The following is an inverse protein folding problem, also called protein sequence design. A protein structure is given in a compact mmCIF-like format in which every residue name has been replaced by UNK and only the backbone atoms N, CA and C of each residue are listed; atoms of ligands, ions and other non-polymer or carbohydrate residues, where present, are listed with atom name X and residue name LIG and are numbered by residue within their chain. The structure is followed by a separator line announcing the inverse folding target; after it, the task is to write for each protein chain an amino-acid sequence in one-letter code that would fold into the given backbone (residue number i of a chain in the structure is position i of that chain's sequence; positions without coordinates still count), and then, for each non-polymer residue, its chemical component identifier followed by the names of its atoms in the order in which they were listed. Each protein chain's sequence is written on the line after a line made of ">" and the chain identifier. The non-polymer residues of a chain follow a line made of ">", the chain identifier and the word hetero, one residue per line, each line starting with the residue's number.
data_IF_531031547847
#
_entry.id   IF_531031547847
#
_cell.length_a   1.000
_cell.length_b   1.000
_cell.length_c   1.000
_cell.angle_alpha   90.00
_cell.angle_beta   90.00
_cell.angle_gamma   90.00
#
_symmetry.space_group_name_H-M   'P 1'
#
loop_
_entity.id
_entity.type
_entity.pdbx_description
1 polymer ?
#
# COMPACT_ATOMS: atom_id res chain seq x y z
N UNK A 1 -27.57 -13.97 -16.80
CA UNK A 1 -26.82 -12.56 -16.70
C UNK A 1 -27.39 -11.87 -15.42
N UNK A 2 -27.00 -11.70 -14.09
CA UNK A 2 -26.71 -11.03 -12.50
C UNK A 2 -26.83 -9.57 -13.02
N UNK A 3 -28.63 -9.30 -13.18
CA UNK A 3 -29.08 -7.87 -13.08
C UNK A 3 -28.39 -7.90 -11.33
N UNK A 4 -27.55 -7.38 -11.08
CA UNK A 4 -27.30 -6.45 -9.88
C UNK A 4 -27.71 -5.63 -9.40
N UNK A 5 -28.54 -5.25 -8.57
CA UNK A 5 -29.27 -4.19 -7.60
C UNK A 5 -28.06 -3.35 -7.11
N UNK A 6 -27.86 -1.88 -7.70
CA UNK A 6 -26.72 -1.55 -6.71
C UNK A 6 -27.06 0.12 -6.45
N UNK A 7 -26.32 0.18 -5.17
CA UNK A 7 -26.84 1.54 -4.45
C UNK A 7 -25.36 2.56 -4.38
N UNK A 8 -25.19 3.32 -5.08
CA UNK A 8 -24.01 4.33 -4.75
C UNK A 8 -24.45 5.89 -3.97
N UNK A 9 -23.23 5.85 -3.00
CA UNK A 9 -23.88 7.10 -1.91
C UNK A 9 -22.68 8.30 -2.39
N UNK A 10 -23.28 9.39 -2.74
CA UNK A 10 -22.75 10.11 -3.17
C UNK A 10 -22.52 11.22 -2.19
N UNK A 11 -20.78 11.21 -1.99
CA UNK A 11 -20.26 12.39 -0.78
C UNK A 11 -19.56 13.03 -1.42
N UNK A 12 -19.00 13.89 -1.07
CA UNK A 12 -18.01 15.55 -1.81
C UNK A 12 -16.86 14.76 -2.08
N UNK A 13 -16.06 13.85 -1.57
CA UNK A 13 -14.81 13.57 -1.57
C UNK A 13 -14.97 12.17 -2.02
N UNK A 14 -15.76 11.76 -2.03
CA UNK A 14 -16.10 10.31 -2.79
C UNK A 14 -17.39 9.31 -3.62
N UNK A 15 -17.20 8.71 -4.35
CA UNK A 15 -18.52 7.63 -4.21
C UNK A 15 -18.52 6.59 -4.31
N UNK A 16 -18.88 5.59 -3.10
CA UNK A 16 -19.28 4.43 -2.47
C UNK A 16 -20.66 3.31 -3.29
N UNK A 17 -19.99 2.84 -3.69
CA UNK A 17 -21.21 1.49 -4.52
C UNK A 17 -21.23 0.20 -4.01
N UNK A 18 -22.37 -0.02 -3.47
CA UNK A 18 -22.67 -1.60 -2.85
C UNK A 18 -23.37 -1.76 -3.62
N UNK A 19 -23.17 -3.60 -3.52
CA UNK A 19 -24.40 -4.56 -4.14
C UNK A 19 -25.69 -4.56 -2.73
N UNK A 20 -26.95 -4.83 -3.17
CA UNK A 20 -28.03 -5.06 -1.92
C UNK A 20 -27.63 -5.62 -1.32
N UNK A 21 -26.76 -6.85 -1.53
CA UNK A 21 -26.71 -8.47 -0.59
C UNK A 21 -25.73 -7.91 0.44
N UNK A 22 -23.99 -7.01 -0.07
CA UNK A 22 -23.23 -6.36 0.68
C UNK A 22 -24.41 -5.59 1.75
N UNK A 23 -25.23 -4.48 1.46
CA UNK A 23 -25.58 -3.99 2.77
C UNK A 23 -26.59 -4.52 3.43
N UNK A 24 -27.77 -5.45 3.03
CA UNK A 24 -28.06 -6.35 3.77
C UNK A 24 -27.58 -7.11 5.02
N UNK A 25 -26.28 -7.74 4.28
CA UNK A 25 -25.26 -8.35 5.36
C UNK A 25 -24.54 -7.31 6.01
N UNK A 26 -23.84 -6.30 5.80
CA UNK A 26 -22.90 -5.95 6.58
C UNK A 26 -23.89 -4.60 7.43
N UNK A 27 -24.86 -4.03 7.04
CA UNK A 27 -25.62 -2.78 7.10
C UNK A 27 -27.25 -3.08 7.03
N UNK A 28 -27.95 -3.70 7.79
CA UNK A 28 -29.38 -4.48 7.42
C UNK A 28 -30.26 -2.91 7.78
N UNK A 29 -29.77 -2.08 9.02
CA UNK A 29 -30.91 -1.01 9.54
C UNK A 29 -30.39 0.42 8.28
N UNK A 30 -29.56 -0.12 7.57
CA UNK A 30 -29.37 1.16 6.49
C UNK A 30 -30.05 0.72 5.13
N UNK A 31 -29.90 -0.51 4.98
CA UNK A 31 -30.72 -0.99 3.83
C UNK A 31 -32.02 -0.88 3.96
N UNK A 32 -32.49 -1.25 5.45
CA UNK A 32 -34.10 -1.27 5.18
C UNK A 32 -35.05 0.39 5.68
N UNK A 33 -33.48 0.94 5.30
CA UNK A 33 -33.88 2.19 5.19
C UNK A 33 -34.11 3.42 3.91
N UNK A 34 -33.69 2.74 3.01
CA UNK A 34 -32.75 2.94 1.83
C UNK A 34 -33.74 2.50 0.88
N UNK A 35 -34.54 0.92 1.08
CA UNK A 35 -35.79 0.55 0.75
C UNK A 35 -36.56 1.38 0.77
N UNK A 36 -36.76 1.95 2.23
CA UNK A 36 -38.36 2.83 2.32
C UNK A 36 -38.30 3.76 1.53
N UNK A 37 -36.88 4.57 1.80
CA UNK A 37 -37.07 5.96 0.50
C UNK A 37 -36.70 5.26 -0.75
N UNK A 38 -37.07 4.46 -1.01
CA UNK A 38 -37.13 3.97 -2.54
C UNK A 38 -38.38 3.78 -2.73
N UNK A 39 -38.93 3.14 -1.91
CA UNK A 39 -40.40 2.85 -1.88
C UNK A 39 -41.05 4.30 -2.54
N UNK A 40 -41.04 5.36 -1.70
CA UNK A 40 -41.42 6.84 -1.73
C UNK A 40 -40.49 7.27 -2.27
N UNK A 41 -40.11 6.97 -3.69
CA UNK A 41 -38.56 8.20 -4.25
C UNK A 41 -39.18 9.41 -4.33
N UNK A 42 -40.30 9.91 -4.81
CA UNK A 42 -41.29 10.66 -5.42
C UNK A 42 -40.80 12.02 -4.05
N UNK A 43 -41.14 11.42 -3.11
CA UNK A 43 -40.75 12.29 -1.74
C UNK A 43 -39.44 12.91 -1.43
N UNK A 44 -38.33 11.73 -1.82
CA UNK A 44 -36.75 12.27 -1.61
C UNK A 44 -35.94 12.70 -2.79
N UNK A 45 -36.49 12.12 -3.62
CA UNK A 45 -35.31 12.43 -4.88
C UNK A 45 -34.95 13.95 -5.00
N UNK A 46 -33.73 14.41 -5.21
CA UNK A 46 -33.16 15.60 -5.80
C UNK A 46 -32.39 15.56 -7.08
N UNK A 47 -31.91 16.35 -7.37
CA UNK A 47 -31.03 16.68 -8.34
C UNK A 47 -29.63 16.43 -7.79
N UNK A 48 -28.99 16.24 -8.79
CA UNK A 48 -27.78 15.56 -8.09
C UNK A 48 -26.67 16.05 -9.74
N UNK A 49 -25.81 16.96 -9.36
CA UNK A 49 -24.52 17.01 -10.77
C UNK A 49 -23.38 16.48 -9.97
N UNK A 50 -22.39 15.69 -10.99
CA UNK A 50 -21.19 15.89 -10.85
C UNK A 50 -20.36 17.02 -11.92
N UNK A 51 -19.27 17.43 -11.30
CA UNK A 51 -18.13 17.80 -11.74
C UNK A 51 -17.58 17.59 -12.90
N UNK A 52 -17.09 17.69 -14.01
CA UNK A 52 -16.65 17.28 -14.76
C UNK A 52 -15.49 16.47 -14.77
N UNK A 53 -14.65 16.79 -13.75
CA UNK A 53 -13.52 15.75 -13.34
C UNK A 53 -14.21 15.02 -12.17
N UNK A 54 -15.05 14.73 -11.55
CA UNK A 54 -16.01 13.38 -11.03
C UNK A 54 -15.65 12.95 -11.95
N UNK A 55 -16.58 13.47 -13.02
CA UNK A 55 -16.71 12.18 -14.18
C UNK A 55 -15.31 11.83 -14.89
N UNK A 56 -14.54 11.93 -14.86
CA UNK A 56 -13.37 11.71 -15.70
C UNK A 56 -12.55 10.67 -14.24
N UNK A 57 -12.83 11.20 -13.26
CA UNK A 57 -12.30 10.25 -12.53
C UNK A 57 -12.72 8.76 -12.52
N UNK A 58 -14.03 9.33 -12.45
CA UNK A 58 -15.28 7.62 -12.31
C UNK A 58 -14.80 6.55 -14.10
N UNK A 59 -14.53 7.69 -14.55
CA UNK A 59 -14.36 6.69 -16.06
C UNK A 59 -13.04 6.54 -16.03
N UNK A 60 -12.39 7.00 -15.51
CA UNK A 60 -10.91 6.12 -15.25
C UNK A 60 -10.96 4.96 -14.30
N UNK A 61 -11.64 5.05 -13.29
CA UNK A 61 -11.80 3.76 -12.77
C UNK A 61 -12.89 2.30 -13.26
N UNK A 62 -13.30 2.77 -14.71
CA UNK A 62 -14.03 2.10 -14.90
C UNK A 62 -15.70 2.24 -14.69
N UNK A 63 -16.23 3.72 -14.27
CA UNK A 63 -17.51 3.90 -13.82
C UNK A 63 -18.07 4.42 -15.29
N UNK A 64 -18.78 4.07 -16.01
CA UNK A 64 -19.41 5.33 -16.90
C UNK A 64 -20.66 5.65 -16.00
N UNK A 65 -20.53 7.66 -16.44
CA UNK A 65 -21.70 8.04 -16.09
C UNK A 65 -22.80 8.40 -17.10
N UNK A 66 -23.53 7.83 -16.71
CA UNK A 66 -24.83 7.19 -18.14
C UNK A 66 -25.24 9.20 -18.21
N UNK A 67 -26.20 9.59 -16.80
CA UNK A 67 -26.71 10.83 -16.72
C UNK A 67 -26.04 11.63 -16.16
N UNK A 68 -26.04 12.78 -16.54
CA UNK A 68 -25.50 14.16 -15.50
C UNK A 68 -26.48 15.15 -15.63
N UNK A 69 -27.01 15.90 -14.97
CA UNK A 69 -27.24 15.55 -13.86
C UNK A 69 -28.24 14.36 -13.79
N UNK A 70 -28.76 13.78 -12.46
CA UNK A 70 -29.19 12.94 -11.87
C UNK A 70 -30.16 12.69 -10.66
N UNK A 71 -30.76 11.97 -10.64
CA UNK A 71 -31.61 11.68 -9.34
C UNK A 71 -31.33 10.74 -8.10
N UNK A 72 -30.61 11.51 -6.52
CA UNK A 72 -30.70 10.46 -5.63
C UNK A 72 -31.80 11.26 -4.39
N UNK A 73 -32.07 10.10 -4.16
CA UNK A 73 -32.95 10.09 -2.73
C UNK A 73 -32.23 10.97 -1.65
N UNK A 74 -32.72 12.14 -0.90
CA UNK A 74 -31.80 12.68 0.14
C UNK A 74 -30.84 13.28 -0.62
N UNK A 75 -30.50 13.96 -1.87
CA UNK A 75 -29.34 13.51 -2.72
C UNK A 75 -27.69 13.19 -2.28
N UNK A 76 -28.20 12.16 -2.04
CA UNK A 76 -27.05 11.27 -1.35
C UNK A 76 -26.63 9.77 -1.85
N UNK A 77 -27.97 9.49 -2.15
CA UNK A 77 -28.14 7.54 -2.95
C UNK A 77 -28.93 7.58 -4.38
N UNK A 78 -28.09 7.00 -4.73
CA UNK A 78 -28.44 6.54 -6.39
C UNK A 78 -28.58 5.01 -6.22
N UNK A 79 -30.03 4.61 -6.95
CA UNK A 79 -30.25 2.85 -7.18
C UNK A 79 -30.14 2.80 -8.26
N UNK A 80 -29.50 1.74 -8.94
CA UNK A 80 -29.26 1.91 -10.50
C UNK A 80 -28.83 -0.18 -10.96
N UNK A 81 -29.45 -0.20 -12.22
CA UNK A 81 -28.99 -1.32 -12.30
C UNK A 81 -27.99 -1.39 -13.36
N UNK A 82 -27.23 -0.38 -13.96
CA UNK A 82 -26.51 -0.06 -15.15
C UNK A 82 -27.02 -0.47 -16.51
N UNK A 83 -28.25 -0.45 -16.68
CA UNK A 83 -28.74 -0.69 -17.78
C UNK A 83 -30.34 -0.32 -18.37
N UNK A 84 -31.05 0.42 -16.71
CA UNK A 84 -32.04 1.04 -16.91
C UNK A 84 -31.64 2.59 -17.70
N UNK A 85 -32.88 2.98 -18.34
CA UNK A 85 -32.48 4.72 -18.91
C UNK A 85 -32.61 5.93 -17.89
N UNK A 86 -32.77 5.61 -16.49
CA UNK A 86 -33.09 6.09 -15.25
C UNK A 86 -31.34 6.19 -14.44
N UNK A 87 -30.31 4.95 -15.12
CA UNK A 87 -29.30 4.80 -14.12
C UNK A 87 -28.61 5.83 -14.17
N UNK A 88 -27.84 6.57 -13.30
CA UNK A 88 -26.71 7.72 -13.52
C UNK A 88 -25.48 6.77 -13.58
N UNK A 89 -25.12 5.62 -13.65
CA UNK A 89 -23.74 5.02 -13.66
C UNK A 89 -23.89 3.33 -14.27
N UNK A 90 -22.97 3.06 -14.95
CA UNK A 90 -22.34 1.88 -15.83
C UNK A 90 -21.20 1.35 -15.42
N UNK A 91 -20.86 0.30 -14.16
CA UNK A 91 -19.73 -0.30 -13.90
C UNK A 91 -19.40 -1.33 -14.71
N UNK A 92 -18.13 -0.95 -15.42
CA UNK A 92 -17.70 -1.91 -16.13
C UNK A 92 -15.82 -1.85 -15.62
N UNK A 93 -15.28 -2.93 -16.88
CA UNK A 93 -13.44 -3.30 -16.12
C UNK A 93 -13.45 -3.71 -15.18
N UNK A 94 -12.53 -3.04 -14.15
CA UNK A 94 -12.18 -3.14 -12.73
C UNK A 94 -13.37 -2.87 -11.92
N UNK A 95 -13.67 -1.84 -12.19
CA UNK A 95 -14.72 -1.52 -11.09
C UNK A 95 -15.61 -2.37 -10.87
N UNK A 96 -15.98 -3.19 -11.78
CA UNK A 96 -17.32 -4.27 -12.20
C UNK A 96 -16.66 -5.50 -11.63
N UNK A 97 -15.27 -5.67 -11.67
CA UNK A 97 -14.85 -6.90 -10.80
C UNK A 97 -14.60 -6.95 -9.16
N UNK A 98 -14.29 -5.92 -8.93
CA UNK A 98 -14.07 -5.59 -7.84
C UNK A 98 -15.56 -5.11 -7.35
N UNK A 99 -15.95 -4.84 -7.50
CA UNK A 99 -17.89 -5.03 -6.49
C UNK A 99 -18.71 -6.44 -6.45
N UNK A 100 -18.21 -7.18 -7.52
CA UNK A 100 -18.91 -8.38 -7.41
C UNK A 100 -18.02 -9.34 -6.28
N UNK A 101 -16.42 -9.37 -6.40
CA UNK A 101 -15.76 -9.91 -5.15
C UNK A 101 -16.03 -9.53 -4.36
N UNK A 102 -16.24 -8.49 -3.58
CA UNK A 102 -16.07 -8.11 -2.45
C UNK A 102 -17.48 -7.26 -2.75
N UNK A 103 -18.57 -6.77 -3.05
CA UNK A 103 -19.60 -6.40 -2.77
C UNK A 103 -19.63 -4.74 -2.19
N UNK A 104 -18.59 -4.44 -2.51
CA UNK A 104 -18.52 -2.74 -2.35
C UNK A 104 -17.10 -2.66 -3.01
N UNK A 105 -17.18 -0.85 -3.45
CA UNK A 105 -16.15 -0.36 -4.47
C UNK A 105 -15.98 1.37 -3.99
N UNK A 106 -15.22 1.74 -3.49
CA UNK A 106 -15.15 2.64 -3.15
C UNK A 106 -14.09 3.79 -4.04
N UNK A 107 -14.46 4.88 -5.07
CA UNK A 107 -13.76 5.73 -5.73
C UNK A 107 -13.48 6.93 -5.06
N UNK A 108 -12.00 7.49 -4.33
CA UNK A 108 -12.06 8.25 -4.05
C UNK A 108 -11.35 9.84 -4.63
N UNK A 109 -12.52 10.92 -4.65
CA UNK A 109 -12.11 11.79 -5.41
C UNK A 109 -11.15 12.83 -4.97
N UNK A 110 -9.77 12.35 -4.49
CA UNK A 110 -8.34 13.14 -4.57
C UNK A 110 -8.63 14.35 -4.80
N UNK A 111 -8.10 16.06 -4.07
CA UNK A 111 -8.75 16.66 -4.44
C UNK A 111 -8.45 17.36 -6.14
N UNK A 112 -8.77 16.88 -7.20
CA UNK A 112 -8.12 17.76 -8.34
C UNK A 112 -8.88 18.76 -8.58
N UNK A 113 -8.91 19.63 -7.56
CA UNK A 113 -9.67 21.21 -7.50
C UNK A 113 -8.12 21.95 -6.66
N UNK A 114 -7.12 20.95 -5.90
CA UNK A 114 -6.00 21.49 -5.51
C UNK A 114 -4.94 22.00 -6.92
N UNK A 115 -4.88 20.92 -7.79
CA UNK A 115 -4.18 21.05 -8.72
C UNK A 115 -4.10 22.68 -9.14
N UNK A 116 -5.14 22.97 -9.57
CA UNK A 116 -5.11 24.89 -10.28
C UNK A 116 -5.41 25.42 -8.85
N UNK A 117 -5.55 25.46 -7.46
CA UNK A 117 -5.20 26.37 -6.88
C UNK A 117 -3.84 26.39 -6.55
N UNK A 118 -2.91 25.78 -6.57
CA UNK A 118 -1.34 25.09 -6.59
C UNK A 118 -0.65 26.13 -7.94
N UNK A 119 -1.30 26.44 -9.01
CA UNK A 119 -0.52 27.02 -9.77
C UNK A 119 -1.16 28.99 -9.17
N UNK A 120 -2.00 28.97 -9.06
CA UNK A 120 -2.57 30.77 -8.32
C UNK A 120 -2.12 30.63 -6.86
N UNK A 121 -2.16 29.99 -6.24
CA UNK A 121 -0.90 30.16 -4.64
C UNK A 121 0.13 30.79 -4.62
N UNK A 122 0.67 31.26 -5.67
CA UNK A 122 2.21 32.02 -5.36
C UNK A 122 1.36 33.12 -5.28
N UNK A 123 0.59 33.88 -4.63
CA UNK A 123 -0.01 34.86 -4.03
C UNK A 123 -1.26 34.92 -3.20
N UNK A 124 -1.87 34.46 -2.02
CA UNK A 124 -3.22 34.70 -1.22
C UNK A 124 -2.87 33.53 0.08
N UNK A 125 -2.50 35.06 1.43
CA UNK A 125 -2.60 33.99 2.38
C UNK A 125 -3.89 33.34 3.17
N UNK A 126 -3.64 32.03 3.10
CA UNK A 126 -4.55 31.27 3.69
C UNK A 126 -3.87 30.99 4.99
N UNK A 127 -5.03 31.93 6.38
CA UNK A 127 -4.66 31.65 7.36
C UNK A 127 -4.46 29.97 7.95
N UNK A 128 -3.66 29.49 8.45
CA UNK A 128 -3.22 28.44 9.35
C UNK A 128 -4.45 28.17 10.85
N UNK A 129 -4.98 26.88 10.71
CA UNK A 129 -6.25 26.75 11.61
C UNK A 129 -5.36 26.56 13.18
N UNK A 130 -5.86 26.26 13.98
CA UNK A 130 -5.29 26.61 15.28
C UNK A 130 -4.74 25.08 15.59
N UNK A 131 -5.05 24.05 15.07
CA UNK A 131 -4.19 22.66 14.67
C UNK A 131 -3.08 22.46 14.17
N UNK A 132 -3.51 23.12 12.92
CA UNK A 132 -1.86 23.38 11.92
C UNK A 132 -1.09 24.05 13.06
N UNK A 133 -1.38 25.29 13.43
CA UNK A 133 -0.60 26.34 14.22
C UNK A 133 0.05 25.55 15.11
N UNK A 134 -0.86 24.97 16.00
CA UNK A 134 -0.01 23.95 16.99
C UNK A 134 0.54 23.08 16.46
N UNK A 135 0.62 21.93 15.51
CA UNK A 135 1.58 21.00 14.89
C UNK A 135 2.78 21.93 14.50
N UNK A 136 2.47 23.24 14.18
CA UNK A 136 3.83 23.53 13.72
C UNK A 136 4.91 24.33 14.32
N UNK A 137 4.37 24.62 15.28
CA UNK A 137 4.65 25.68 16.69
C UNK A 137 5.47 24.04 17.47
N UNK A 138 5.15 23.13 17.76
CA UNK A 138 5.34 22.14 18.45
C UNK A 138 7.03 22.19 18.73
N UNK A 139 7.50 22.39 20.07
CA UNK A 139 8.79 21.70 20.51
C UNK A 139 8.82 20.28 19.68
N UNK A 140 10.09 20.60 18.93
CA UNK A 140 10.53 19.03 17.93
C UNK A 140 11.72 19.43 17.95
N UNK A 141 12.86 18.13 18.86
CA UNK A 141 14.36 18.44 19.25
C UNK A 141 14.76 17.60 18.27
N UNK A 142 13.95 16.81 17.21
CA UNK A 142 14.65 15.93 16.25
C UNK A 142 14.69 14.36 16.99
N UNK A 143 14.80 14.08 17.88
CA UNK A 143 14.62 12.95 18.96
C UNK A 143 13.49 12.08 18.80
N UNK A 144 12.48 13.24 19.44
CA UNK A 144 11.00 12.76 19.41
C UNK A 144 10.29 11.91 18.31
N UNK A 145 9.74 11.40 18.34
CA UNK A 145 8.83 10.82 16.98
C UNK A 145 7.39 11.51 17.71
N UNK A 146 6.80 12.30 16.46
CA UNK A 146 5.81 13.30 16.18
C UNK A 146 4.74 13.04 15.30
N UNK A 147 3.54 11.49 15.80
CA UNK A 147 2.42 11.73 15.31
C UNK A 147 1.38 12.04 14.74
N UNK A 148 1.14 12.78 13.70
CA UNK A 148 -0.08 13.82 13.01
C UNK A 148 -1.54 12.60 12.62
N UNK A 149 -2.41 12.64 13.47
CA UNK A 149 -3.47 12.18 13.03
C UNK A 149 -4.21 13.33 11.85
N UNK A 150 -4.17 13.20 10.71
CA UNK A 150 -5.21 14.15 9.93
C UNK A 150 -5.59 13.55 8.67
N UNK A 151 -6.69 14.00 8.73
CA UNK A 151 -8.03 13.31 7.27
C UNK A 151 -7.87 14.13 6.17
N UNK A 152 -8.75 13.05 5.62
CA UNK A 152 -8.16 13.17 3.80
C UNK A 152 -8.61 15.26 3.81
N UNK A 153 -8.10 16.01 2.97
CA UNK A 153 -8.26 17.62 2.43
C UNK A 153 -7.75 18.45 4.04
N UNK A 154 -7.52 17.67 4.74
CA UNK A 154 -7.04 18.56 5.79
C UNK A 154 -5.61 19.41 6.02
N UNK A 155 -5.37 19.98 4.73
CA UNK A 155 -3.87 20.32 4.44
C UNK A 155 -2.66 19.89 4.96
N UNK A 156 -2.55 18.19 5.32
CA UNK A 156 -1.79 17.55 5.63
C UNK A 156 -0.22 18.37 4.82
N UNK A 157 0.02 18.40 3.93
CA UNK A 157 1.11 18.99 2.45
C UNK A 157 1.16 20.73 3.40
N UNK A 158 0.37 21.11 3.29
CA UNK A 158 0.28 22.36 3.64
C UNK A 158 1.11 22.35 5.26
N UNK A 159 0.57 21.81 6.44
CA UNK A 159 1.25 21.67 7.50
C UNK A 159 2.19 21.52 7.73
N UNK A 160 2.97 20.34 6.97
CA UNK A 160 4.01 19.91 6.76
C UNK A 160 5.43 21.06 6.11
N UNK A 161 4.76 21.59 5.20
CA UNK A 161 5.07 22.60 4.39
C UNK A 161 5.42 23.81 5.24
N UNK A 162 4.80 24.14 6.04
CA UNK A 162 4.90 25.26 7.01
C UNK A 162 5.40 24.73 8.00
N UNK A 163 5.75 23.67 8.69
CA UNK A 163 6.19 22.80 9.65
C UNK A 163 8.24 22.58 9.38
N UNK A 164 8.53 22.37 8.16
CA UNK A 164 9.81 22.73 7.12
C UNK A 164 10.28 24.08 7.13
N UNK A 165 9.39 25.20 6.57
CA UNK A 165 9.69 26.28 6.55
C UNK A 165 10.39 27.07 7.82
N UNK A 166 9.45 26.67 9.02
CA UNK A 166 9.42 27.75 10.34
C UNK A 166 10.85 27.14 11.20
N UNK A 167 11.56 25.95 10.66
CA UNK A 167 12.46 24.99 10.69
C UNK A 167 13.82 24.94 9.64
N UNK A 168 13.99 26.13 8.83
CA UNK A 168 14.43 26.34 7.60
C UNK A 168 16.26 26.20 7.75
N UNK A 169 16.43 26.22 9.45
CA UNK A 169 17.93 25.69 9.57
C UNK A 169 17.93 24.31 9.53
N UNK A 170 17.12 24.06 9.78
CA UNK A 170 17.32 21.98 9.70
C UNK A 170 17.30 21.72 8.35
N UNK A 171 17.82 19.88 8.51
CA UNK A 171 17.94 19.49 6.89
C UNK A 171 16.92 18.52 6.91
N UNK A 172 15.50 18.61 6.12
CA UNK A 172 14.51 17.71 6.15
C UNK A 172 14.43 16.46 4.77
N UNK A 173 14.04 15.63 5.49
CA UNK A 173 13.80 14.31 4.32
C UNK A 173 12.52 14.05 3.96
N UNK A 174 11.82 14.27 2.82
CA UNK A 174 10.24 13.31 3.06
C UNK A 174 10.26 12.09 2.54
N UNK A 175 9.94 11.23 3.01
CA UNK A 175 9.91 9.83 2.49
C UNK A 175 8.15 9.49 2.31
N UNK A 176 7.96 8.49 1.52
CA UNK A 176 6.83 8.63 0.53
C UNK A 176 7.06 6.95 0.17
N UNK A 177 5.70 6.79 -0.11
CA UNK A 177 5.65 5.55 -0.57
C UNK A 177 5.54 4.99 -1.64
N UNK A 178 5.69 5.96 -2.95
CA UNK A 178 5.91 5.72 -4.45
C UNK A 178 6.25 7.15 -5.42
N UNK A 179 6.79 7.07 -6.09
CA UNK A 179 7.94 8.16 -6.94
C UNK A 179 6.70 9.36 -7.07
N UNK A 180 5.33 9.13 -8.01
CA UNK A 180 4.86 9.92 -8.14
C UNK A 180 4.60 11.03 -7.14
N UNK A 181 4.05 10.58 -5.49
CA UNK A 181 4.12 11.34 -4.22
C UNK A 181 5.46 11.50 -4.03
N UNK A 182 6.99 11.26 -4.04
CA UNK A 182 8.08 12.18 -3.65
C UNK A 182 7.90 13.24 -4.88
N UNK A 183 8.12 12.81 -6.44
CA UNK A 183 8.42 13.60 -7.20
C UNK A 183 7.20 15.37 -6.93
N UNK A 184 6.19 14.81 -6.12
CA UNK A 184 5.10 15.87 -5.72
C UNK A 184 5.91 16.66 -4.66
N UNK A 185 6.14 16.12 -3.49
CA UNK A 185 6.74 16.45 -2.63
C UNK A 185 7.68 17.19 -2.85
N UNK A 186 9.08 17.10 -3.69
CA UNK A 186 10.07 17.84 -3.89
C UNK A 186 9.69 19.15 -4.59
N UNK A 187 9.06 19.35 -5.54
CA UNK A 187 8.29 20.29 -5.96
C UNK A 187 7.65 21.66 -4.96
N UNK A 188 7.34 20.90 -3.98
CA UNK A 188 6.50 21.54 -2.72
C UNK A 188 7.48 22.43 -1.42
N UNK A 189 8.27 21.23 -1.48
CA UNK A 189 9.22 21.27 0.39
C UNK A 189 10.60 21.57 -0.70
N UNK A 190 11.14 21.94 -1.90
CA UNK A 190 12.17 22.32 -2.01
C UNK A 190 13.28 21.09 -1.12
N UNK A 191 12.73 19.98 -0.60
CA UNK A 191 13.32 18.99 0.10
C UNK A 191 13.72 18.07 -0.19
N UNK A 192 14.40 17.43 -0.30
CA UNK A 192 15.26 15.59 -0.09
C UNK A 192 14.06 14.61 -0.54
N UNK A 193 12.94 14.45 -1.33
CA UNK A 193 12.20 13.91 -0.92
C UNK A 193 12.37 12.55 -2.14
N UNK A 194 12.15 11.01 -1.29
CA UNK A 194 12.71 9.86 -1.92
C UNK A 194 11.68 8.92 -1.23
N UNK A 195 11.29 7.55 -2.23
CA UNK A 195 10.68 6.65 -1.98
C UNK A 195 11.62 5.88 -0.48
N UNK A 196 10.70 5.43 0.09
CA UNK A 196 11.71 4.22 1.62
C UNK A 196 12.43 3.46 0.87
N UNK A 197 12.23 2.58 -0.29
CA UNK A 197 13.37 1.92 -0.92
C UNK A 197 14.43 2.49 -1.81
N UNK A 198 14.09 4.02 -2.17
CA UNK A 198 15.29 4.57 -2.56
C UNK A 198 15.81 5.28 -1.74
N UNK A 199 15.28 5.33 -0.74
CA UNK A 199 16.63 5.97 0.57
C UNK A 199 17.58 4.84 1.14
N UNK A 200 16.57 3.51 1.64
CA UNK A 200 17.27 2.32 1.95
C UNK A 200 18.74 2.34 1.02
N UNK A 201 18.18 1.54 -0.08
CA UNK A 201 19.01 1.47 -1.30
C UNK A 201 20.30 2.79 -1.42
N UNK A 202 19.86 4.08 -1.09
CA UNK A 202 21.17 4.69 -1.24
C UNK A 202 22.35 4.68 0.54
N UNK A 203 21.24 4.23 1.63
CA UNK A 203 22.00 3.85 2.44
C UNK A 203 23.02 2.25 1.97
N UNK A 204 21.82 1.36 1.68
CA UNK A 204 22.94 0.47 1.12
C UNK A 204 23.98 0.22 0.14
N UNK A 205 24.10 1.29 -0.60
CA UNK A 205 25.21 1.42 -1.61
C UNK A 205 25.94 1.91 -0.77
N UNK A 206 25.83 2.60 0.10
CA UNK A 206 27.22 3.41 1.00
C UNK A 206 28.07 2.31 1.95
N UNK A 207 27.32 1.02 2.79
CA UNK A 207 27.60 0.45 3.43
C UNK A 207 28.23 -0.84 2.41
N UNK A 208 27.16 -1.11 1.23
CA UNK A 208 27.79 -2.19 0.36
C UNK A 208 27.74 -2.32 -0.93
N UNK A 209 29.00 -1.34 -1.15
CA UNK A 209 29.40 -0.26 -2.70
C UNK A 209 29.22 -1.56 -3.62
N UNK A 210 29.41 -2.55 -3.59
CA UNK A 210 29.30 -3.61 -4.50
C UNK A 210 28.42 -4.09 -5.27
N UNK A 211 26.93 -3.62 -4.38
CA UNK A 211 25.90 -4.58 -4.25
C UNK A 211 25.16 -3.74 -5.93
N UNK A 212 24.29 -5.07 -6.88
CA UNK A 212 23.48 -4.61 -7.88
C UNK A 212 22.32 -5.04 -7.61
N UNK A 213 20.92 -4.22 -8.15
CA UNK A 213 19.82 -4.41 -7.91
C UNK A 213 19.13 -4.97 -9.00
N UNK A 214 18.24 -6.24 -8.40
CA UNK A 214 17.14 -6.61 -9.24
C UNK A 214 15.73 -6.20 -8.49
N UNK A 215 14.72 -6.57 -9.62
CA UNK A 215 13.16 -6.32 -9.48
C UNK A 215 13.01 -7.31 -8.15
N UNK A 216 13.32 -8.56 -8.87
CA UNK A 216 12.71 -10.09 -7.84
C UNK A 216 14.15 -10.76 -7.60
N UNK A 217 14.15 -11.76 -6.87
CA UNK A 217 15.00 -12.94 -6.32
C UNK A 217 14.21 -14.32 -7.49
N UNK A 218 15.21 -14.30 -8.86
CA UNK A 218 14.96 -15.55 -9.56
C UNK A 218 15.29 -16.90 -8.85
N UNK A 219 14.28 -17.50 -9.35
CA UNK A 219 14.42 -19.16 -9.04
C UNK A 219 15.64 -19.61 -9.72
N UNK A 220 16.38 -19.13 -11.17
CA UNK A 220 18.19 -19.05 -11.44
C UNK A 220 18.36 -19.14 -10.69
N UNK A 221 18.93 -18.28 -9.91
CA UNK A 221 19.55 -17.79 -9.11
C UNK A 221 19.40 -18.53 -7.58
N UNK A 222 18.67 -19.13 -6.89
CA UNK A 222 18.06 -20.38 -5.85
C UNK A 222 18.66 -21.07 -6.16
N UNK A 223 18.16 -21.60 -7.70
CA UNK A 223 18.23 -23.32 -7.69
C UNK A 223 20.04 -23.53 -8.19
N UNK A 224 20.91 -22.24 -8.28
CA UNK A 224 22.17 -22.53 -8.82
C UNK A 224 22.58 -22.63 -7.53
N UNK A 225 22.24 -21.97 -6.32
CA UNK A 225 23.25 -22.25 -4.89
C UNK A 225 22.33 -23.45 -4.40
N UNK A 226 21.50 -23.71 -4.85
CA UNK A 226 20.54 -25.30 -3.80
C UNK A 226 21.50 -26.25 -4.59
N UNK A 227 21.72 -26.10 -5.99
CA UNK A 227 22.59 -27.11 -6.77
C UNK A 227 23.92 -27.60 -5.97
N UNK A 228 24.22 -26.51 -5.61
CA UNK A 228 25.97 -26.51 -4.86
C UNK A 228 25.64 -27.07 -3.94
N UNK A 229 24.59 -26.51 -3.11
CA UNK A 229 24.11 -27.39 -1.75
C UNK A 229 23.86 -28.66 -1.85
N UNK A 230 23.14 -29.16 -2.60
CA UNK A 230 22.51 -30.84 -3.46
C UNK A 230 24.11 -31.56 -3.42
N UNK A 231 25.29 -31.24 -4.21
CA UNK A 231 26.58 -31.58 -4.65
C UNK A 231 27.31 -31.59 -3.37
N UNK A 232 26.77 -30.86 -2.00
CA UNK A 232 27.50 -31.03 -0.57
C UNK A 232 27.02 -32.33 0.25
N UNK A 233 25.12 -32.41 -0.21
CA UNK A 233 24.27 -32.87 0.74
C UNK A 233 24.80 -34.41 -0.17
N UNK A 234 24.83 -34.76 -1.17
CA UNK A 234 25.07 -36.04 -1.92
C UNK A 234 25.77 -36.90 -1.14
N UNK A 235 26.90 -36.30 -0.85
CA UNK A 235 27.94 -36.90 0.22
C UNK A 235 27.35 -37.33 1.47
N UNK A 236 26.22 -37.25 1.98
CA UNK A 236 25.73 -36.74 3.44
C UNK A 236 24.59 -38.13 3.16
N UNK A 237 24.25 -38.58 1.61
CA UNK A 237 22.73 -39.03 1.58
C UNK A 237 21.28 -38.58 2.19
N UNK A 238 21.46 -37.13 2.66
CA UNK A 238 19.91 -36.45 3.09
C UNK A 238 18.89 -36.83 1.38
N UNK A 239 17.59 -37.48 1.62
CA UNK A 239 16.46 -36.83 0.48
C UNK A 239 15.97 -36.13 0.19
N UNK A 240 15.89 -35.08 1.05
CA UNK A 240 15.37 -33.88 1.11
C UNK A 240 15.85 -33.05 -0.26
N UNK A 241 16.83 -32.85 -0.21
CA UNK A 241 17.89 -32.41 -2.03
C UNK A 241 16.51 -32.81 -3.33
N UNK A 242 16.01 -34.31 -3.22
CA UNK A 242 15.48 -34.44 -4.57
C UNK A 242 14.98 -33.36 -5.31
N UNK A 243 14.41 -32.67 -4.99
CA UNK A 243 13.59 -31.82 -5.96
C UNK A 243 14.24 -30.43 -5.91
N UNK A 244 15.03 -30.00 -6.64
CA UNK A 244 15.62 -28.27 -6.25
C UNK A 244 14.67 -27.07 -6.37
N UNK A 245 13.98 -27.51 -7.41
CA UNK A 245 12.94 -26.59 -7.98
C UNK A 245 11.88 -26.37 -6.80
N UNK A 246 11.38 -27.27 -5.96
CA UNK A 246 10.36 -27.11 -4.77
C UNK A 246 11.33 -26.64 -3.70
N UNK A 247 12.47 -26.95 -3.64
CA UNK A 247 13.22 -26.22 -2.12
C UNK A 247 13.76 -24.65 -3.11
N UNK A 248 13.73 -24.58 -3.92
CA UNK A 248 13.99 -22.93 -4.71
C UNK A 248 12.49 -22.36 -4.16
N UNK A 249 11.54 -23.04 -4.45
CA UNK A 249 10.55 -22.24 -4.17
C UNK A 249 10.46 -22.04 -2.92
N UNK A 250 10.28 -23.15 -1.94
CA UNK A 250 10.67 -22.70 -0.46
C UNK A 250 10.78 -21.81 0.12
N UNK A 251 12.72 -21.68 -0.77
CA UNK A 251 13.26 -20.81 -0.56
C UNK A 251 13.17 -19.29 -0.35
N UNK A 252 12.32 -19.49 -1.67
CA UNK A 252 11.52 -17.97 -2.24
C UNK A 252 11.08 -17.39 -1.31
N UNK A 253 10.02 -18.64 -0.81
CA UNK A 253 8.70 -18.13 -0.05
C UNK A 253 9.06 -17.83 1.08
N UNK A 254 10.35 -18.13 1.87
CA UNK A 254 10.83 -17.98 3.17
C UNK A 254 11.75 -16.52 2.99
N UNK A 255 12.63 -16.35 2.06
CA UNK A 255 13.08 -15.09 1.85
C UNK A 255 11.97 -14.15 2.09
N UNK A 256 11.26 -13.98 0.93
CA UNK A 256 10.61 -12.75 0.73
C UNK A 256 9.21 -12.79 1.95
N UNK A 257 9.03 -13.95 2.75
CA UNK A 257 8.18 -13.51 4.20
C UNK A 257 9.29 -12.97 5.16
N UNK A 258 10.44 -13.38 5.14
CA UNK A 258 11.65 -13.08 6.08
C UNK A 258 11.88 -11.18 6.04
N UNK A 259 12.17 -10.84 4.56
CA UNK A 259 11.54 -9.67 3.95
C UNK A 259 10.87 -8.33 4.60
N UNK A 260 9.73 -9.06 4.54
CA UNK A 260 8.24 -8.41 4.77
C UNK A 260 8.14 -8.67 6.17
N UNK A 261 8.83 -9.12 7.45
CA UNK A 261 8.62 -9.40 9.00
C UNK A 261 9.15 -8.54 8.97
N UNK A 262 9.01 -8.31 11.07
CA UNK A 262 10.18 -7.37 11.88
C UNK A 262 11.28 -8.41 12.34
N UNK A 263 11.33 -9.66 11.66
CA UNK A 263 12.57 -10.37 12.62
C UNK A 263 13.79 -10.16 12.13
N UNK A 264 14.89 -10.48 12.93
CA UNK A 264 16.48 -9.58 13.06
C UNK A 264 17.52 -11.03 12.50
N UNK A 265 16.78 -12.30 12.28
CA UNK A 265 17.35 -13.01 11.64
C UNK A 265 16.38 -14.54 10.85
N UNK A 266 16.80 -15.17 9.87
CA UNK A 266 15.95 -15.91 9.07
C UNK A 266 15.79 -16.93 10.06
N UNK A 267 16.77 -17.30 10.39
CA UNK A 267 16.07 -18.13 12.09
C UNK A 267 15.47 -18.09 12.95
N UNK A 268 14.98 -16.90 13.35
CA UNK A 268 13.99 -16.42 13.97
C UNK A 268 12.61 -16.01 13.34
N UNK A 269 12.77 -15.97 11.64
CA UNK A 269 11.60 -15.84 11.04
C UNK A 269 10.68 -17.05 11.11
N UNK A 270 11.81 -18.28 11.38
CA UNK A 270 11.40 -19.55 10.38
C UNK A 270 10.77 -20.03 12.18
N UNK A 271 11.37 -19.59 13.36
CA UNK A 271 11.26 -20.05 14.46
C UNK A 271 9.38 -19.75 14.66
N UNK A 272 9.31 -18.24 14.18
CA UNK A 272 8.04 -17.94 14.59
C UNK A 272 7.12 -17.98 13.83
N UNK A 273 7.55 -18.57 12.60
CA UNK A 273 6.17 -18.58 11.73
C UNK A 273 6.18 -20.31 11.23
N UNK A 274 6.95 -21.01 11.63
CA UNK A 274 6.29 -22.16 10.94
C UNK A 274 6.60 -23.45 12.49
N UNK A 275 7.41 -22.58 13.54
CA UNK A 275 6.92 -23.71 14.72
C UNK A 275 5.73 -24.39 14.90
N UNK A 276 5.00 -23.84 15.31
CA UNK A 276 3.34 -23.80 15.55
C UNK A 276 2.76 -25.68 14.50
N UNK A 277 3.19 -25.68 13.64
CA UNK A 277 3.26 -26.36 12.22
C UNK A 277 3.85 -28.22 12.74
N UNK A 278 5.05 -27.68 13.44
CA UNK A 278 5.66 -28.96 14.41
C UNK A 278 5.44 -30.06 15.66
N UNK A 279 4.02 -30.11 15.87
CA UNK A 279 3.98 -30.38 17.61
C UNK A 279 3.54 -31.70 17.06
N UNK A 280 3.43 -32.56 16.38
CA UNK A 280 4.15 -34.09 15.73
C UNK A 280 5.09 -34.33 15.98
N UNK A 281 5.20 -36.13 15.71
CA UNK A 281 6.63 -36.47 15.66
C UNK A 281 7.82 -36.36 14.71
N UNK A 282 7.23 -35.68 13.64
CA UNK A 282 7.49 -35.61 12.47
C UNK A 282 8.33 -34.04 12.08
N UNK A 283 7.67 -33.05 12.97
CA UNK A 283 8.04 -31.75 13.10
C UNK A 283 9.60 -31.59 13.99
N UNK A 284 9.78 -31.91 14.23
CA UNK A 284 11.42 -32.22 14.55
C UNK A 284 11.99 -32.12 13.59
N UNK A 285 12.10 -32.87 12.79
CA UNK A 285 12.47 -33.50 11.42
C UNK A 285 12.39 -32.07 10.52
N UNK A 286 10.84 -32.01 10.40
CA UNK A 286 10.97 -30.19 9.20
C UNK A 286 11.47 -29.49 9.71
N UNK A 287 11.33 -28.98 10.97
CA UNK A 287 12.22 -27.32 11.46
C UNK A 287 13.68 -27.74 11.55
N UNK A 288 14.43 -28.80 11.43
CA UNK A 288 15.69 -29.01 11.33
C UNK A 288 16.16 -28.68 9.75
N UNK A 289 15.15 -28.94 8.75
CA UNK A 289 15.41 -28.63 7.34
C UNK A 289 15.08 -27.27 7.09
N UNK A 290 14.30 -27.00 8.08
CA UNK A 290 13.82 -25.21 7.74
C UNK A 290 15.09 -24.65 8.29
N UNK A 291 15.80 -24.37 9.22
CA UNK A 291 16.82 -24.18 10.02
C UNK A 291 18.01 -24.02 8.79
N UNK A 292 18.24 -24.87 8.11
CA UNK A 292 19.13 -25.49 6.85
C UNK A 292 19.21 -24.56 5.72
N UNK A 293 18.01 -24.06 5.86
CA UNK A 293 16.96 -23.54 4.98
C UNK A 293 17.07 -22.21 5.13
N UNK A 294 17.14 -21.93 6.30
CA UNK A 294 17.72 -20.36 6.70
C UNK A 294 18.93 -20.14 6.67
N UNK A 295 20.09 -21.10 6.71
CA UNK A 295 21.32 -20.56 6.80
C UNK A 295 21.75 -20.28 5.05
N UNK A 296 21.11 -20.90 3.94
CA UNK A 296 21.14 -20.63 2.74
C UNK A 296 20.67 -19.54 2.52
N UNK A 297 19.43 -19.05 3.07
CA UNK A 297 18.85 -17.84 3.08
C UNK A 297 20.04 -16.67 3.13
N UNK A 298 20.43 -16.93 4.42
CA UNK A 298 21.59 -16.02 5.25
C UNK A 298 22.71 -15.98 4.25
N UNK A 299 23.48 -17.26 3.62
CA UNK A 299 24.30 -16.73 2.49
C UNK A 299 23.71 -16.02 1.04
N UNK A 300 22.24 -16.36 0.65
CA UNK A 300 22.45 -15.48 -0.63
C UNK A 300 22.48 -13.91 -0.27
N UNK A 301 22.05 -13.37 1.31
CA UNK A 301 21.81 -12.33 1.82
C UNK A 301 23.35 -12.24 1.43
N UNK A 302 24.69 -12.67 2.10
CA UNK A 302 25.96 -12.34 1.65
C UNK A 302 26.23 -12.03 0.73
N UNK A 303 26.06 -12.97 -0.42
CA UNK A 303 26.39 -12.95 -1.45
C UNK A 303 25.82 -11.62 -2.35
N UNK A 304 24.69 -11.27 -2.17
CA UNK A 304 24.02 -9.98 -2.32
C UNK A 304 24.38 -8.82 -1.90
N UNK A 305 24.63 -8.49 -0.05
CA UNK A 305 25.96 -7.76 -0.13
C UNK A 305 27.39 -7.38 -0.76
N UNK A 306 27.99 -8.65 -1.04
CA UNK A 306 29.27 -8.93 -2.01
C UNK A 306 29.19 -8.58 -3.37
N UNK A 307 27.73 -8.13 -3.74
CA UNK A 307 27.76 -7.82 -4.97
C UNK A 307 27.97 -9.70 -6.17
N UNK A 308 28.05 -10.74 -5.60
CA UNK A 308 28.09 -11.80 -6.20
C UNK A 308 26.89 -12.40 -7.13
N UNK A 309 25.31 -12.00 -6.55
CA UNK A 309 24.38 -11.54 -6.79
C UNK A 309 23.69 -10.71 -7.21
N UNK A 310 22.65 -10.43 -7.40
CA UNK A 310 21.28 -9.34 -7.75
C UNK A 310 20.91 -9.01 -5.81
N UNK A 311 20.47 -7.96 -5.68
CA UNK A 311 19.58 -7.73 -4.82
C UNK A 311 18.30 -7.25 -5.19
N UNK A 312 16.97 -8.00 -4.64
CA UNK A 312 15.83 -7.63 -4.73
C UNK A 312 15.50 -6.15 -3.67
N UNK A 313 13.99 -5.74 -4.73
CA UNK A 313 13.97 -4.64 -3.37
C UNK A 313 13.74 -4.56 -2.13
N UNK A 314 12.93 -6.11 -1.80
CA UNK A 314 11.97 -6.24 -0.26
C UNK A 314 14.09 -6.75 0.13
N UNK A 315 15.13 -7.32 -0.27
CA UNK A 315 16.20 -7.40 0.24
C UNK A 315 17.03 -6.20 0.54
N UNK A 316 17.41 -5.10 0.13
CA UNK A 316 17.63 -4.36 0.36
C UNK A 316 17.21 -3.51 1.20
N UNK A 317 15.95 -3.46 1.27
CA UNK A 317 14.98 -3.01 2.55
C UNK A 317 15.30 -3.39 3.86
N UNK A 318 15.21 -4.92 4.08
CA UNK A 318 15.51 -5.83 5.06
C UNK A 318 17.19 -5.79 5.70
N UNK A 319 18.01 -5.98 4.53
CA UNK A 319 19.38 -5.00 5.00
C UNK A 319 19.40 -3.48 5.51
N UNK A 320 18.92 -2.46 5.09
CA UNK A 320 18.81 -1.38 6.00
C UNK A 320 18.11 -1.40 7.45
N UNK A 321 17.34 -2.54 7.19
CA UNK A 321 16.44 -2.37 8.66
C UNK A 321 17.40 -2.82 9.94
N UNK A 322 18.00 -4.18 9.69
CA UNK A 322 18.97 -4.60 10.54
C UNK A 322 20.08 -3.90 10.56
N UNK A 323 20.69 -2.93 9.79
CA UNK A 323 21.55 -2.14 9.67
C UNK A 323 21.51 -1.35 10.88
N UNK A 324 20.32 -0.71 10.22
CA UNK A 324 20.29 0.35 11.29
C UNK A 324 19.89 0.32 13.29
N UNK A 325 19.29 -1.39 13.09
CA UNK A 325 19.23 -2.13 14.37
C UNK A 325 20.85 -2.32 14.99
N UNK A 326 21.16 -2.80 14.17
CA UNK A 326 22.89 -2.87 14.88
C UNK A 326 23.85 -1.91 15.24
N UNK A 327 23.61 -0.63 14.31
CA UNK A 327 24.53 0.46 14.54
C UNK A 327 23.48 1.82 14.96
N UNK A 328 23.42 2.04 16.54
CA UNK A 328 22.66 3.16 17.08
C UNK A 328 23.11 4.28 16.36
N UNK A 329 23.92 4.60 16.24
CA UNK A 329 25.52 5.65 15.38
C UNK A 329 24.63 5.78 13.93
N UNK A 330 23.72 5.43 13.23
CA UNK A 330 22.85 5.33 12.26
C UNK A 330 21.87 6.07 12.57
N UNK A 331 20.99 6.36 13.39
CA UNK A 331 19.79 6.98 13.93
C UNK A 331 19.96 8.35 14.01
#
# INVERSE_FOLDING_TARGET
>A
MSNYKLWAKIDNDKISFFTEDYLRAKEPQLFATLEAWRHNYKKYQQQVKLSENKVNVLREKGIRVLSNPFLALKGKWHWFTGSWHNDAFKLEGEAKQEIERYGKYVVNFCALDDRQKVINASCGSTELTDEQQAIINTDFNGYDTLLINAYAGTGKTTTLSEFSKRRSSERFIYLAFNKSVADEAEKIFSSNARTFHSWALGFVRRVYKTIKTSNELTLKDITREVEILKAMAEKNKDKIYKNAYIIAAVIKEIFEGFCRSSANSVKEYVKENFYNDFNNANGHFYLEHCIELADIIEGLIQKMKNGEIECPHCAYLKIFELELKRNPNFR
#
